data_IF_214676219591
#
_entry.id   IF_214676219591
#
_cell.length_a   1.000
_cell.length_b   1.000
_cell.length_c   1.000
_cell.angle_alpha   90.00
_cell.angle_beta   90.00
_cell.angle_gamma   90.00
#
_symmetry.space_group_name_H-M   'P 1'
#
loop_
_entity.id
_entity.type
_entity.pdbx_description
1 polymer ?
#
# COMPACT_ATOMS: atom_id res chain seq x y z
N UNK A 1 38.76 39.05 19.46
CA UNK A 1 38.54 39.73 18.57
C UNK A 1 37.20 38.78 18.29
N UNK A 2 36.29 39.43 18.40
CA UNK A 2 34.91 38.71 17.59
C UNK A 2 34.28 38.65 16.80
N UNK A 3 34.27 37.60 16.22
CA UNK A 3 33.31 38.11 14.85
C UNK A 3 31.53 37.34 14.68
N UNK A 4 30.92 38.39 15.19
CA UNK A 4 29.57 37.80 15.02
C UNK A 4 29.06 37.49 14.15
N UNK A 5 27.98 36.56 13.95
CA UNK A 5 27.28 36.37 12.80
C UNK A 5 25.84 36.64 13.28
N UNK A 6 25.46 37.74 12.14
CA UNK A 6 23.74 37.48 12.73
C UNK A 6 22.74 36.55 12.15
N UNK A 7 21.90 35.79 12.98
CA UNK A 7 20.94 35.66 12.37
C UNK A 7 19.38 36.35 12.17
N UNK A 8 19.42 36.15 10.98
CA UNK A 8 17.79 36.98 10.07
C UNK A 8 16.50 36.24 10.60
N UNK A 9 15.92 37.17 11.08
CA UNK A 9 14.35 36.28 12.07
C UNK A 9 14.01 36.36 10.68
N UNK A 10 13.07 35.52 10.17
CA UNK A 10 11.80 35.04 9.45
C UNK A 10 10.50 35.52 10.58
N UNK A 11 9.64 36.23 10.40
CA UNK A 11 8.37 36.65 11.19
C UNK A 11 7.52 36.07 9.91
N UNK A 12 6.46 34.96 10.50
CA UNK A 12 5.78 34.98 9.92
C UNK A 12 4.23 34.80 10.20
N UNK A 13 3.77 36.01 10.08
CA UNK A 13 2.60 36.42 10.63
C UNK A 13 1.10 36.05 10.59
N UNK A 14 0.76 35.76 11.66
CA UNK A 14 -0.10 34.40 11.67
C UNK A 14 -1.83 35.27 12.36
N UNK A 15 -2.52 35.01 10.74
CA UNK A 15 -3.87 35.47 10.92
C UNK A 15 -4.90 34.51 11.08
N UNK A 16 -4.78 34.04 12.50
CA UNK A 16 -5.92 33.38 12.67
C UNK A 16 -7.91 34.17 12.71
N UNK A 17 -8.56 33.19 11.81
CA UNK A 17 -9.83 33.86 11.75
C UNK A 17 -10.59 33.01 12.77
N UNK A 18 -10.80 33.02 14.12
CA UNK A 18 -12.09 32.46 14.76
C UNK A 18 -13.07 32.99 14.08
N UNK A 19 -13.86 31.45 13.91
CA UNK A 19 -15.35 31.28 13.57
C UNK A 19 -15.74 30.37 15.22
N UNK A 20 -16.64 31.40 15.68
CA UNK A 20 -17.43 30.75 16.95
C UNK A 20 -18.42 29.55 16.60
N UNK A 21 -19.24 28.88 16.83
CA UNK A 21 -20.27 27.88 16.52
C UNK A 21 -21.05 27.86 18.05
N UNK A 22 -22.24 28.42 18.04
CA UNK A 22 -23.20 28.33 19.43
C UNK A 22 -23.38 27.07 19.66
N UNK A 23 -23.43 26.64 21.25
CA UNK A 23 -24.22 25.61 21.87
C UNK A 23 -25.49 25.78 21.48
N UNK A 24 -26.57 25.07 21.80
CA UNK A 24 -27.96 24.80 21.65
C UNK A 24 -28.33 23.31 21.95
N UNK A 25 -29.20 22.98 23.41
CA UNK A 25 -29.33 22.48 24.22
C UNK A 25 -29.55 21.68 24.18
N UNK A 26 -29.61 20.23 24.83
CA UNK A 26 -30.54 18.70 25.17
C UNK A 26 -31.88 18.87 25.46
N UNK A 27 -32.60 18.07 24.86
CA UNK A 27 -34.08 17.52 25.73
C UNK A 27 -34.39 16.28 25.82
N UNK A 28 -33.86 15.63 26.91
CA UNK A 28 -35.11 14.28 27.17
C UNK A 28 -36.11 13.76 27.08
N UNK A 29 -36.06 12.65 26.69
CA UNK A 29 -37.75 12.44 26.33
C UNK A 29 -37.69 10.59 26.15
N UNK A 30 -37.95 10.56 27.77
CA UNK A 30 -38.81 9.29 28.08
C UNK A 30 -39.46 8.24 26.73
N UNK A 31 -38.99 6.79 27.31
CA UNK A 31 -39.97 5.53 26.33
C UNK A 31 -41.04 5.80 26.90
N UNK A 32 -41.79 4.76 25.71
CA UNK A 32 -42.73 4.05 25.80
C UNK A 32 -43.57 2.86 24.92
N UNK A 33 -43.49 2.04 25.40
CA UNK A 33 -44.04 0.81 23.83
C UNK A 33 -45.05 0.99 23.76
N UNK A 34 -45.56 0.01 22.56
CA UNK A 34 -46.61 -0.25 22.78
C UNK A 34 -46.56 -1.55 21.43
N UNK A 35 -47.13 -2.74 21.59
CA UNK A 35 -47.23 -3.55 20.98
C UNK A 35 -48.52 -3.32 20.11
N UNK A 36 -48.69 -3.76 18.60
CA UNK A 36 -49.73 -4.42 17.74
C UNK A 36 -49.75 -5.17 16.96
N UNK A 37 -49.97 -6.70 16.91
CA UNK A 37 -49.85 -7.67 16.14
C UNK A 37 -51.60 -7.87 15.18
N UNK A 38 -51.76 -7.72 14.13
CA UNK A 38 -53.01 -8.00 13.24
C UNK A 38 -52.05 -9.20 12.42
N UNK A 39 -52.03 -10.49 12.68
CA UNK A 39 -53.13 -11.28 11.93
C UNK A 39 -53.07 -11.36 10.12
N UNK A 40 -52.53 -12.89 9.77
CA UNK A 40 -52.91 -13.28 8.62
C UNK A 40 -54.14 -13.11 8.20
N UNK A 41 -54.39 -12.64 6.84
CA UNK A 41 -55.45 -13.13 5.58
C UNK A 41 -54.91 -13.32 5.05
N UNK A 42 -55.65 -15.11 4.17
CA UNK A 42 -55.16 -15.97 3.33
C UNK A 42 -55.97 -15.54 1.92
N UNK A 43 -55.84 -14.92 1.41
CA UNK A 43 -56.82 -15.37 -0.19
C UNK A 43 -56.52 -16.05 -1.03
N UNK A 44 -56.48 -17.30 -1.12
CA UNK A 44 -56.56 -17.79 -2.71
C UNK A 44 -57.61 -17.38 -3.50
N UNK A 45 -56.81 -17.22 -4.79
CA UNK A 45 -57.27 -16.98 -6.17
C UNK A 45 -56.81 -17.81 -7.02
N UNK A 46 -57.56 -18.84 -7.24
CA UNK A 46 -57.80 -19.80 -8.84
C UNK A 46 -58.35 -18.88 -9.85
N UNK A 47 -57.25 -18.80 -10.62
CA UNK A 47 -57.85 -18.28 -12.28
C UNK A 47 -57.04 -18.98 -13.32
N UNK A 48 -57.41 -19.87 -13.78
CA UNK A 48 -57.29 -20.12 -15.20
C UNK A 48 -56.87 -19.64 -16.06
N UNK A 49 -56.17 -18.68 -17.18
CA UNK A 49 -56.44 -18.16 -18.36
C UNK A 49 -55.15 -17.95 -19.01
N UNK A 50 -54.30 -18.89 -19.69
CA UNK A 50 -53.75 -18.85 -20.35
C UNK A 50 -53.63 -17.43 -21.42
N UNK A 51 -53.10 -16.30 -21.31
CA UNK A 51 -53.36 -15.08 -22.04
C UNK A 51 -51.50 -14.93 -22.83
N UNK A 52 -52.05 -15.41 -24.17
CA UNK A 52 -50.59 -15.28 -25.13
C UNK A 52 -50.18 -13.36 -24.60
N UNK A 53 -49.49 -12.95 -23.53
CA UNK A 53 -49.07 -12.05 -23.74
C UNK A 53 -47.86 -11.56 -24.65
N UNK A 54 -47.62 -10.67 -24.86
CA UNK A 54 -47.09 -9.21 -26.08
C UNK A 54 -46.07 -9.42 -25.26
N UNK A 55 -44.97 -9.03 -25.43
CA UNK A 55 -44.03 -8.73 -24.86
C UNK A 55 -44.05 -7.26 -24.99
N UNK A 56 -44.34 -7.06 -23.47
CA UNK A 56 -44.33 -5.51 -22.53
C UNK A 56 -43.10 -4.96 -23.23
N UNK A 57 -43.27 -3.90 -23.61
CA UNK A 57 -42.26 -2.67 -23.73
C UNK A 57 -41.54 -2.48 -22.47
N UNK A 58 -40.40 -2.98 -22.60
CA UNK A 58 -39.54 -2.24 -21.56
C UNK A 58 -39.82 -0.75 -21.61
N UNK A 59 -40.11 0.35 -20.49
CA UNK A 59 -40.08 1.25 -20.27
C UNK A 59 -38.28 1.71 -20.23
N UNK A 60 -38.17 3.09 -21.39
CA UNK A 60 -36.70 3.16 -20.39
C UNK A 60 -36.64 3.69 -19.10
N UNK A 61 -36.96 4.01 -18.47
CA UNK A 61 -36.69 3.57 -17.02
C UNK A 61 -36.46 2.25 -16.28
N UNK A 62 -36.91 1.15 -17.25
CA UNK A 62 -36.76 -0.09 -16.80
C UNK A 62 -35.59 -0.79 -17.61
N UNK A 63 -35.31 0.07 -18.35
CA UNK A 63 -34.20 -0.16 -19.26
C UNK A 63 -32.47 0.38 -18.60
N UNK A 64 -33.05 1.52 -17.52
CA UNK A 64 -32.01 2.44 -17.35
C UNK A 64 -31.81 1.71 -15.53
N UNK A 65 -33.05 1.11 -15.11
CA UNK A 65 -32.96 0.81 -14.19
C UNK A 65 -31.95 -0.97 -13.95
N UNK A 66 -32.03 -1.78 -15.23
CA UNK A 66 -31.35 -2.80 -15.21
C UNK A 66 -30.20 -2.24 -15.94
N UNK A 67 -29.69 -1.56 -16.80
CA UNK A 67 -28.47 -1.22 -16.70
C UNK A 67 -27.59 -0.49 -15.81
N UNK A 68 -28.52 0.09 -14.66
CA UNK A 68 -27.78 0.22 -13.79
C UNK A 68 -27.73 -0.81 -13.10
N UNK A 69 -28.75 -1.63 -12.38
CA UNK A 69 -28.69 -3.10 -11.84
C UNK A 69 -27.20 -3.61 -12.65
N UNK A 70 -26.63 -3.42 -13.51
CA UNK A 70 -25.98 -4.54 -14.67
C UNK A 70 -25.29 -3.99 -14.54
N UNK A 71 -24.60 -2.58 -14.20
CA UNK A 71 -23.52 -2.04 -13.21
C UNK A 71 -23.13 -2.02 -11.88
N UNK A 72 -24.00 -2.57 -11.41
CA UNK A 72 -24.15 -3.09 -10.17
C UNK A 72 -23.37 -4.43 -9.58
N UNK A 73 -23.62 -4.96 -10.33
CA UNK A 73 -23.43 -6.46 -10.49
C UNK A 73 -22.38 -6.91 -11.19
N UNK A 74 -21.44 -5.92 -11.68
CA UNK A 74 -20.16 -5.80 -12.62
C UNK A 74 -19.50 -6.33 -11.04
N UNK A 75 -18.38 -7.50 -11.83
CA UNK A 75 -17.16 -7.16 -10.84
C UNK A 75 -16.07 -6.00 -10.71
N UNK A 76 -15.76 -5.12 -11.98
CA UNK A 76 -15.41 -3.74 -11.84
C UNK A 76 -16.01 -3.01 -10.89
N UNK A 77 -17.13 -3.09 -10.20
CA UNK A 77 -18.10 -2.63 -9.36
C UNK A 77 -17.15 -2.99 -7.79
N UNK A 78 -16.85 -4.35 -7.45
CA UNK A 78 -16.04 -4.77 -6.48
C UNK A 78 -14.54 -4.27 -6.41
N UNK A 79 -13.97 -4.28 -7.60
CA UNK A 79 -12.60 -3.36 -7.66
C UNK A 79 -12.72 -2.00 -7.32
N UNK A 80 -13.06 -1.49 -7.87
CA UNK A 80 -13.77 0.20 -7.48
C UNK A 80 -13.78 0.38 -6.20
N UNK A 81 -14.59 -0.50 -5.30
CA UNK A 81 -15.44 -0.20 -4.48
C UNK A 81 -14.06 -0.71 -3.42
N UNK A 82 -13.40 -1.76 -3.42
CA UNK A 82 -12.07 -1.90 -2.89
C UNK A 82 -11.11 -0.94 -2.78
N UNK A 83 -10.51 -0.25 -4.39
CA UNK A 83 -9.72 0.95 -4.67
C UNK A 83 -10.38 2.16 -3.71
N UNK A 84 -11.81 2.09 -3.43
CA UNK A 84 -12.13 3.15 -2.89
C UNK A 84 -12.01 3.52 -1.30
N UNK A 85 -12.61 2.18 -0.73
CA UNK A 85 -12.03 1.60 0.89
C UNK A 85 -10.73 1.52 1.09
N UNK A 86 -9.33 0.82 0.24
CA UNK A 86 -8.28 1.49 0.55
C UNK A 86 -8.12 2.64 0.52
N UNK A 87 -8.68 3.72 -0.15
CA UNK A 87 -7.96 4.92 -0.26
C UNK A 87 -8.36 6.09 1.10
N UNK A 88 -9.90 5.36 1.47
CA UNK A 88 -10.50 6.07 2.43
C UNK A 88 -10.05 5.38 3.89
N UNK A 89 -9.47 4.06 4.12
CA UNK A 89 -8.24 3.75 5.61
C UNK A 89 -7.15 4.23 5.16
N UNK A 90 -6.42 5.01 3.74
CA UNK A 90 -5.42 5.55 4.21
C UNK A 90 -5.49 6.78 4.52
N UNK A 91 -6.46 7.59 4.10
CA UNK A 91 -7.08 9.32 4.73
C UNK A 91 -7.06 8.97 6.45
N UNK A 92 -7.92 8.31 6.99
CA UNK A 92 -7.87 7.95 8.22
C UNK A 92 -6.61 7.49 8.88
N UNK A 93 -5.54 7.08 8.32
CA UNK A 93 -4.60 6.12 8.25
C UNK A 93 -3.32 7.77 8.68
N UNK A 94 -2.87 8.42 7.44
CA UNK A 94 -2.56 9.37 7.24
C UNK A 94 -3.06 10.77 7.84
N UNK A 95 -4.17 10.92 8.94
CA UNK A 95 -4.86 11.79 9.61
C UNK A 95 -4.05 11.77 10.74
N UNK A 96 -4.20 10.20 11.38
CA UNK A 96 -3.85 9.55 12.45
C UNK A 96 -2.06 10.27 12.73
N UNK A 97 -1.63 9.68 11.59
CA UNK A 97 0.06 10.05 11.70
C UNK A 97 -0.06 11.64 11.93
N UNK A 98 -0.59 12.75 11.03
CA UNK A 98 -0.78 13.85 10.74
C UNK A 98 -1.17 14.20 12.34
N UNK A 99 -2.50 13.87 12.68
CA UNK A 99 -2.66 14.34 14.23
C UNK A 99 -1.04 14.32 15.29
N UNK A 100 -0.59 13.30 15.43
CA UNK A 100 0.32 12.76 15.90
C UNK A 100 1.42 13.60 15.47
N UNK A 101 1.75 14.32 14.47
CA UNK A 101 3.01 14.85 14.31
C UNK A 101 2.52 15.91 14.84
N UNK A 102 1.82 16.92 14.63
CA UNK A 102 1.05 17.77 15.22
C UNK A 102 1.28 18.63 16.85
N UNK A 103 0.82 17.09 17.81
CA UNK A 103 0.86 17.69 19.06
C UNK A 103 2.68 17.15 19.64
N UNK A 104 3.75 16.31 18.46
CA UNK A 104 5.10 16.30 19.31
C UNK A 104 6.00 17.52 18.29
N UNK A 105 5.39 18.39 17.35
CA UNK A 105 6.90 19.15 17.32
C UNK A 105 6.85 20.35 17.92
N UNK A 106 6.27 20.55 19.05
CA UNK A 106 6.99 21.10 19.75
C UNK A 106 7.87 20.87 21.14
N UNK A 107 8.11 19.40 21.17
CA UNK A 107 9.19 18.84 22.12
C UNK A 107 10.09 18.07 21.22
N UNK A 108 9.80 17.63 19.95
CA UNK A 108 10.45 16.33 19.03
C UNK A 108 10.65 17.48 17.59
N UNK A 109 12.02 17.23 17.39
CA UNK A 109 12.00 16.82 15.88
C UNK A 109 11.51 15.66 15.55
N UNK A 110 10.24 15.44 14.52
CA UNK A 110 9.43 14.65 14.26
C UNK A 110 10.12 14.39 12.58
N UNK A 111 10.45 13.29 11.98
CA UNK A 111 10.67 12.99 10.56
C UNK A 111 9.31 11.67 10.44
N UNK A 112 8.50 11.90 9.55
CA UNK A 112 8.07 11.16 8.80
C UNK A 112 8.84 9.79 7.81
N UNK A 113 8.52 8.66 8.09
CA UNK A 113 9.54 8.19 7.45
C UNK A 113 8.63 7.49 6.33
N UNK A 114 9.23 7.17 5.35
CA UNK A 114 9.11 6.70 4.36
C UNK A 114 7.18 5.20 4.49
N UNK A 115 6.37 5.46 3.37
CA UNK A 115 5.30 4.46 3.60
C UNK A 115 5.91 3.02 3.44
N UNK A 116 5.35 2.24 4.20
CA UNK A 116 5.94 0.64 4.16
C UNK A 116 7.43 0.26 5.30
N UNK A 117 7.60 1.73 5.42
CA UNK A 117 9.06 1.48 6.75
C UNK A 117 8.09 1.19 8.19
N UNK A 118 8.92 0.38 9.01
CA UNK A 118 8.28 -0.37 10.06
C UNK A 118 7.93 0.33 10.75
N UNK A 119 8.24 1.69 10.60
CA UNK A 119 7.78 2.10 11.94
C UNK A 119 6.78 3.93 10.51
N UNK A 120 5.66 4.70 11.38
CA UNK A 120 5.57 5.55 10.32
C UNK A 120 6.04 6.71 10.89
N UNK A 121 6.95 6.98 11.85
CA UNK A 121 7.68 8.13 12.62
C UNK A 121 8.96 8.21 12.77
N UNK A 122 9.87 8.70 13.13
CA UNK A 122 10.97 8.99 14.10
C UNK A 122 11.00 9.94 14.47
N UNK A 123 11.20 9.83 15.61
CA UNK A 123 11.19 10.92 16.80
C UNK A 123 12.34 11.32 17.84
N UNK A 124 12.83 12.78 17.75
CA UNK A 124 14.20 13.03 18.67
C UNK A 124 13.60 14.30 19.87
N UNK A 125 14.10 14.28 20.99
CA UNK A 125 13.69 15.45 21.86
C UNK A 125 14.63 16.89 21.42
N UNK A 126 14.11 17.59 21.30
CA UNK A 126 14.87 18.71 21.28
C UNK A 126 16.11 19.00 22.19
N UNK A 127 17.51 19.73 21.58
CA UNK A 127 18.53 19.24 22.48
C UNK A 127 19.35 18.33 22.48
N UNK A 128 18.86 16.92 22.19
CA UNK A 128 19.54 15.55 21.46
C UNK A 128 20.23 15.87 20.34
N UNK A 129 21.51 16.31 20.43
CA UNK A 129 22.57 16.24 19.38
C UNK A 129 22.54 14.85 17.98
N UNK A 130 23.13 13.75 19.32
CA UNK A 130 23.25 12.43 18.83
C UNK A 130 21.98 11.94 17.59
N UNK A 131 22.32 11.45 16.67
CA UNK A 131 21.45 10.83 15.66
C UNK A 131 20.85 9.20 16.33
N UNK A 132 20.00 9.03 17.27
CA UNK A 132 19.83 8.23 18.08
C UNK A 132 18.00 8.81 17.56
N UNK A 133 16.94 8.31 16.98
CA UNK A 133 15.70 8.65 16.83
C UNK A 133 15.37 7.20 17.06
N UNK A 134 13.89 7.89 17.96
CA UNK A 134 13.00 6.61 18.64
C UNK A 134 12.14 6.64 17.50
N UNK A 135 11.86 4.86 16.69
CA UNK A 135 11.25 4.85 16.30
C UNK A 135 9.47 4.54 16.43
N UNK A 136 8.38 5.50 15.62
CA UNK A 136 7.27 5.55 16.44
C UNK A 136 6.15 4.85 15.33
N UNK A 137 4.98 3.53 15.81
CA UNK A 137 4.19 3.32 14.47
C UNK A 137 2.95 3.97 15.38
N UNK A 138 2.41 4.52 14.70
CA UNK A 138 1.24 4.99 14.53
C UNK A 138 0.31 3.96 13.71
N UNK A 139 -1.20 3.60 14.76
CA UNK A 139 -2.29 2.66 14.39
C UNK A 139 -3.53 3.69 14.66
N UNK A 140 -4.57 3.88 13.57
CA UNK A 140 -5.52 4.68 13.68
C UNK A 140 -7.04 3.63 13.22
N UNK A 141 -8.06 4.37 13.83
CA UNK A 141 -9.09 3.94 13.58
C UNK A 141 -10.18 5.19 13.31
N UNK A 142 -10.73 5.05 12.50
CA UNK A 142 -12.10 6.02 12.42
C UNK A 142 -13.07 6.11 13.13
N UNK A 143 -13.66 5.31 13.17
CA UNK A 143 -14.83 5.25 14.35
C UNK A 143 -14.62 3.97 15.31
N UNK A 144 -15.47 4.41 16.39
CA UNK A 144 -15.56 3.06 17.46
C UNK A 144 -16.89 1.98 17.07
N UNK A 145 -16.62 0.98 17.08
CA UNK A 145 -17.26 0.16 16.46
C UNK A 145 -19.11 -0.12 17.03
N UNK A 146 -20.28 -0.14 16.23
CA UNK A 146 -20.87 -0.50 17.17
C UNK A 146 -21.40 -1.34 18.41
N UNK A 147 -19.95 -1.91 18.94
CA UNK A 147 -20.09 -2.79 20.10
C UNK A 147 -19.34 -2.07 20.90
N UNK A 148 -19.13 -0.53 20.64
CA UNK A 148 -18.63 0.31 21.90
C UNK A 148 -17.02 0.02 22.53
N UNK A 149 -16.11 -0.47 20.85
CA UNK A 149 -14.71 -0.68 21.07
C UNK A 149 -13.99 -0.07 20.08
N UNK A 150 -12.93 0.58 20.30
CA UNK A 150 -12.21 0.66 19.07
C UNK A 150 -11.12 -0.28 18.92
N UNK A 151 -10.38 -0.48 17.59
CA UNK A 151 -10.02 -1.79 17.01
C UNK A 151 -8.83 -1.40 16.24
N UNK A 152 -7.08 -1.55 16.44
CA UNK A 152 -6.42 -1.54 15.60
C UNK A 152 -5.35 -2.89 15.46
N UNK A 153 -5.02 -3.01 14.38
CA UNK A 153 -4.80 -4.45 13.32
C UNK A 153 -3.02 -4.30 13.75
N UNK A 154 -2.12 -5.53 13.83
CA UNK A 154 -1.01 -5.85 13.66
C UNK A 154 -0.34 -5.14 14.90
N UNK A 155 -0.38 -4.49 15.70
CA UNK A 155 0.32 -3.99 16.60
C UNK A 155 1.29 -4.72 17.40
N UNK A 156 1.30 -5.88 17.72
CA UNK A 156 2.56 -7.24 17.90
C UNK A 156 3.78 -6.95 17.04
N UNK A 157 3.80 -6.48 15.85
CA UNK A 157 4.95 -6.36 15.22
C UNK A 157 5.52 -5.31 15.54
N UNK A 158 5.48 -4.80 16.06
CA UNK A 158 6.54 -3.80 16.90
C UNK A 158 7.17 -3.75 17.88
N UNK A 159 8.03 -5.09 18.54
CA UNK A 159 8.62 -4.96 19.57
C UNK A 159 9.69 -4.19 19.99
N UNK A 160 9.75 -3.32 21.20
CA UNK A 160 11.12 -2.42 21.35
C UNK A 160 10.62 -1.24 20.67
N UNK A 161 9.60 -0.82 20.36
CA UNK A 161 8.81 0.53 19.50
C UNK A 161 7.82 0.81 20.16
N UNK A 162 7.60 2.00 20.03
CA UNK A 162 6.71 2.93 21.15
C UNK A 162 5.45 3.01 19.57
N UNK A 163 4.04 2.21 20.04
CA UNK A 163 2.90 2.07 19.43
C UNK A 163 1.68 3.21 19.91
N UNK A 164 1.44 3.99 18.99
CA UNK A 164 0.50 5.05 19.10
C UNK A 164 -0.75 4.98 18.82
N UNK A 165 -1.87 4.54 19.09
CA UNK A 165 -2.94 4.39 18.97
C UNK A 165 -4.08 5.37 18.86
N UNK A 166 -5.00 5.83 17.99
CA UNK A 166 -5.63 7.08 17.62
C UNK A 166 -6.94 6.63 17.01
N UNK A 167 -7.91 6.87 17.98
CA UNK A 167 -9.43 6.94 17.67
C UNK A 167 -9.61 8.74 16.89
N UNK A 168 -10.03 8.80 15.97
CA UNK A 168 -9.69 9.97 15.30
C UNK A 168 -11.65 10.54 15.20
N UNK A 169 -12.49 9.99 15.61
CA UNK A 169 -13.72 10.35 15.84
C UNK A 169 -13.67 11.36 17.11
N UNK A 170 -13.21 10.18 18.61
CA UNK A 170 -13.33 10.88 19.48
C UNK A 170 -11.69 11.39 19.94
N UNK A 171 -10.96 11.93 19.20
CA UNK A 171 -9.26 12.21 19.27
C UNK A 171 -8.84 11.46 20.76
N UNK A 172 -9.08 10.01 21.13
CA UNK A 172 -8.25 9.58 22.22
C UNK A 172 -6.91 8.67 21.36
N UNK A 173 -6.30 8.93 22.07
CA UNK A 173 -5.14 8.56 21.90
C UNK A 173 -4.22 7.58 23.09
N UNK A 174 -3.76 7.01 22.69
CA UNK A 174 -3.01 6.04 23.64
C UNK A 174 -1.78 5.47 23.31
N UNK A 175 -0.87 5.52 23.87
CA UNK A 175 0.79 5.11 23.91
C UNK A 175 0.81 3.97 24.69
N UNK A 176 1.78 2.76 23.65
CA UNK A 176 1.94 1.28 24.34
C UNK A 176 3.46 1.03 24.03
N UNK A 177 3.91 0.33 24.95
CA UNK A 177 5.17 -0.57 24.52
C UNK A 177 5.08 -1.22 23.80
N UNK A 178 5.22 -1.67 21.97
CA UNK A 178 4.95 -2.48 21.28
C UNK A 178 5.41 -4.18 21.80
N UNK A 179 6.51 -4.09 22.81
CA UNK A 179 6.77 -5.26 23.66
C UNK A 179 5.92 -5.98 24.19
N UNK A 180 5.14 -5.04 25.37
CA UNK A 180 3.65 -5.55 25.92
C UNK A 180 2.59 -6.14 25.03
N UNK A 181 2.62 -5.95 23.96
CA UNK A 181 2.07 -5.72 22.80
C UNK A 181 1.80 -7.21 21.95
N UNK A 182 3.60 -7.85 21.98
CA UNK A 182 3.76 -8.55 21.76
C UNK A 182 3.53 -9.84 22.18
N UNK A 183 3.73 -9.69 23.60
CA UNK A 183 4.01 -10.84 24.61
C UNK A 183 1.88 -11.51 24.90
N UNK A 184 1.08 -10.63 24.48
CA UNK A 184 -0.21 -10.93 24.39
C UNK A 184 -0.30 -12.72 23.77
N UNK A 185 0.77 -12.62 22.97
CA UNK A 185 0.61 -14.25 21.94
C UNK A 185 -0.57 -14.49 20.93
N UNK A 186 -1.44 -13.28 20.93
CA UNK A 186 -2.84 -13.34 19.91
C UNK A 186 -2.43 -12.71 18.51
N UNK A 187 -3.01 -12.82 17.81
CA UNK A 187 -3.66 -12.61 16.32
C UNK A 187 -2.95 -11.18 16.17
N UNK A 188 -2.31 -10.03 16.54
CA UNK A 188 -2.40 -9.07 16.62
C UNK A 188 -2.80 -8.32 16.28
N UNK A 189 -4.05 -8.21 17.01
CA UNK A 189 -5.24 -7.45 17.15
C UNK A 189 -5.52 -6.56 18.81
N UNK A 190 -5.55 -5.46 18.14
CA UNK A 190 -5.78 -4.43 19.86
C UNK A 190 -7.14 -4.02 19.87
N UNK A 191 -8.22 -4.45 20.68
CA UNK A 191 -9.36 -4.19 21.24
C UNK A 191 -9.44 -3.27 22.55
N UNK A 192 -9.68 -2.20 22.35
CA UNK A 192 -9.07 -1.31 23.32
C UNK A 192 -11.06 -1.01 23.68
N UNK A 193 -11.33 -1.44 24.63
CA UNK A 193 -13.08 -1.24 25.38
C UNK A 193 -12.95 0.21 26.04
N UNK A 194 -13.98 0.74 26.41
CA UNK A 194 -14.05 2.04 27.49
C UNK A 194 -14.20 1.72 28.98
N UNK A 195 -12.81 2.10 29.16
CA UNK A 195 -12.15 1.96 30.82
C UNK A 195 -12.21 0.49 31.07
N UNK A 196 -11.75 -0.44 29.75
CA UNK A 196 -11.31 -1.69 29.83
C UNK A 196 -10.03 -2.25 30.27
N UNK A 197 -9.23 -2.77 29.94
CA UNK A 197 -7.74 -3.29 30.47
C UNK A 197 -7.05 -2.54 29.41
N UNK A 198 -7.41 -2.07 28.24
CA UNK A 198 -6.34 -1.38 27.83
C UNK A 198 -6.44 -0.30 27.56
N UNK A 199 -7.80 0.25 28.45
CA UNK A 199 -7.72 2.22 28.55
C UNK A 199 -7.64 2.28 29.69
N UNK A 200 -6.57 2.29 30.14
CA UNK A 200 -6.04 2.76 31.20
C UNK A 200 -5.06 4.05 31.15
N UNK A 201 -4.99 4.53 32.46
CA UNK A 201 -4.55 5.99 32.28
C UNK A 201 -3.04 6.05 32.48
N UNK A 202 -2.73 5.07 32.34
CA UNK A 202 -1.51 4.61 32.02
C UNK A 202 -0.83 4.64 30.48
N UNK A 203 -1.65 4.07 30.06
CA UNK A 203 -1.96 4.46 28.53
C UNK A 203 -2.35 5.66 27.63
N UNK A 204 -3.55 6.05 28.43
CA UNK A 204 -4.21 6.84 27.52
C UNK A 204 -3.23 8.28 27.65
N UNK A 205 -3.36 9.08 26.46
CA UNK A 205 -2.42 10.05 26.27
C UNK A 205 -3.81 11.72 26.35
N UNK A 206 -3.55 12.67 26.90
CA UNK A 206 -4.07 14.20 26.91
C UNK A 206 -3.38 14.87 25.42
N UNK A 207 -4.68 15.29 24.95
CA UNK A 207 -4.18 16.14 23.71
C UNK A 207 -3.25 17.68 23.78
N UNK A 208 -3.14 17.80 25.64
CA UNK A 208 -2.72 18.86 26.10
C UNK A 208 -1.33 18.72 25.58
N UNK A 209 0.00 19.78 25.63
CA UNK A 209 1.03 20.07 24.93
C UNK A 209 1.90 19.23 25.97
N UNK A 210 1.81 19.33 27.37
CA UNK A 210 2.61 18.98 28.78
C UNK A 210 1.85 18.40 29.42
N UNK A 211 2.32 17.85 30.92
CA UNK A 211 2.14 17.35 31.59
C UNK A 211 2.22 15.54 31.74
N UNK A 212 1.70 14.92 33.04
CA UNK A 212 2.77 13.88 32.63
C UNK A 212 1.28 12.93 32.03
N UNK A 213 0.41 12.99 31.64
CA UNK A 213 -0.41 12.68 30.37
C UNK A 213 -0.42 12.54 29.08
N UNK A 214 0.53 14.11 28.80
CA UNK A 214 0.48 14.39 27.09
C UNK A 214 1.62 13.19 26.83
N UNK A 215 1.12 12.87 25.26
CA UNK A 215 1.65 12.02 24.42
C UNK A 215 3.64 12.28 24.56
N UNK A 216 3.78 14.00 24.26
CA UNK A 216 5.04 14.38 24.17
C UNK A 216 5.59 13.41 25.65
N UNK A 217 5.04 13.74 26.86
CA UNK A 217 5.63 13.10 27.81
C UNK A 217 6.08 12.05 27.94
N UNK A 218 5.11 10.70 27.51
CA UNK A 218 4.97 9.31 27.36
C UNK A 218 6.16 8.83 26.45
N UNK A 219 6.29 10.06 25.03
CA UNK A 219 7.48 9.35 24.80
C UNK A 219 8.79 10.13 24.73
N UNK A 220 8.49 10.90 25.57
CA UNK A 220 9.71 11.15 26.29
C UNK A 220 10.60 10.37 26.86
N UNK A 221 9.63 9.77 27.85
CA UNK A 221 9.71 8.41 29.00
C UNK A 221 10.32 7.24 28.10
N UNK A 222 9.58 6.76 27.02
CA UNK A 222 9.80 5.88 26.12
C UNK A 222 11.29 6.10 25.35
N UNK A 223 11.28 7.39 25.10
CA UNK A 223 12.85 7.89 24.61
C UNK A 223 14.01 7.71 25.41
N UNK A 224 14.22 7.86 27.18
CA UNK A 224 14.71 7.56 28.35
C UNK A 224 15.18 6.30 28.43
N UNK A 225 14.18 5.40 27.83
CA UNK A 225 14.24 4.00 28.54
C UNK A 225 15.10 2.95 27.55
N UNK A 226 16.11 2.34 28.12
CA UNK A 226 16.66 1.24 27.46
C UNK A 226 16.08 0.24 26.65
N UNK A 227 14.61 0.03 26.90
CA UNK A 227 13.78 -1.12 26.39
C UNK A 227 13.49 -0.52 25.38
N UNK A 228 13.36 0.80 25.01
CA UNK A 228 13.30 1.16 23.73
C UNK A 228 14.40 1.02 22.41
N UNK A 229 13.93 0.32 21.35
CA UNK A 229 15.26 0.43 20.57
C UNK A 229 15.34 2.41 19.72
N UNK A 230 16.16 2.62 19.77
CA UNK A 230 16.80 4.10 19.47
C UNK A 230 17.77 3.42 18.17
N UNK A 231 18.33 4.14 17.27
CA UNK A 231 18.63 4.02 15.71
C UNK A 231 18.87 5.43 15.13
N UNK A 232 19.66 5.10 14.07
CA UNK A 232 19.74 6.65 13.20
C UNK A 232 18.79 6.76 12.19
N UNK A 233 18.97 8.10 11.75
CA UNK A 233 17.59 8.34 10.98
C UNK A 233 17.54 7.60 9.61
N UNK A 234 18.54 7.45 8.74
CA UNK A 234 19.31 6.20 8.14
C UNK A 234 18.31 5.16 8.46
N UNK A 235 18.59 4.23 8.86
CA UNK A 235 18.23 3.27 9.52
C UNK A 235 17.20 3.12 9.81
N UNK A 236 16.10 4.09 10.66
CA UNK A 236 15.02 3.84 11.14
C UNK A 236 14.10 4.00 10.07
N UNK A 237 14.07 4.93 8.90
CA UNK A 237 14.11 5.23 7.83
C UNK A 237 13.94 4.34 6.39
N UNK A 238 14.80 3.22 6.39
CA UNK A 238 15.52 2.60 5.67
C UNK A 238 15.13 1.36 6.24
N UNK A 239 14.44 1.21 7.35
CA UNK A 239 13.84 -0.42 7.56
C UNK A 239 12.49 -0.19 6.74
N UNK A 240 12.54 -1.06 5.60
CA UNK A 240 11.52 -1.37 4.43
C UNK A 240 11.10 -2.20 4.55
N UNK A 241 9.83 -3.14 4.42
CA UNK A 241 9.41 -4.50 4.01
C UNK A 241 10.79 -4.71 3.27
N UNK A 242 10.75 -6.17 3.28
CA UNK A 242 11.31 -7.41 2.11
C UNK A 242 11.09 -7.07 0.86
N UNK A 243 9.75 -6.49 0.65
CA UNK A 243 9.38 -6.41 -0.83
C UNK A 243 10.24 -4.97 -1.43
N UNK A 244 9.79 -4.21 -0.58
CA UNK A 244 10.26 -2.67 -0.86
C UNK A 244 11.66 -2.73 -1.07
N UNK A 245 12.78 -3.31 -0.06
CA UNK A 245 14.38 -3.71 0.21
C UNK A 245 14.20 -4.22 -2.05
N UNK A 246 13.83 -5.49 -1.75
CA UNK A 246 14.11 -5.98 -3.56
C UNK A 246 13.59 -4.92 -4.47
N UNK A 247 12.70 -4.13 -4.43
CA UNK A 247 12.49 -3.13 -5.82
C UNK A 247 13.61 -2.15 -5.34
N UNK A 248 14.04 -1.64 -4.38
CA UNK A 248 15.50 -0.64 -4.34
C UNK A 248 16.65 -1.36 -4.74
N UNK A 249 16.50 -2.35 -4.57
CA UNK A 249 18.25 -3.34 -4.88
C UNK A 249 17.71 -3.51 -6.52
N UNK A 250 16.59 -3.73 -7.23
CA UNK A 250 16.60 -3.74 -8.44
C UNK A 250 16.69 -2.40 -9.18
N UNK A 251 16.26 -1.19 -8.83
CA UNK A 251 16.43 -0.09 -8.94
C UNK A 251 17.84 -0.06 -8.93
N UNK A 252 18.24 -0.30 -8.20
CA UNK A 252 20.01 0.00 -7.82
C UNK A 252 20.54 -0.74 -9.14
N UNK A 253 20.42 -2.01 -9.40
CA UNK A 253 20.70 -2.90 -10.60
C UNK A 253 20.82 -2.12 -11.56
N UNK A 254 19.74 -1.67 -12.09
CA UNK A 254 19.52 -0.54 -13.21
C UNK A 254 20.03 0.79 -13.28
N UNK A 255 20.50 1.25 -12.46
CA UNK A 255 21.10 2.78 -12.48
C UNK A 255 22.42 3.28 -13.46
N UNK A 256 22.76 2.00 -13.33
CA UNK A 256 24.17 2.09 -14.80
C UNK A 256 23.71 2.41 -15.92
N UNK A 257 22.78 1.58 -16.54
CA UNK A 257 22.57 1.33 -17.73
C UNK A 257 21.13 2.52 -18.15
N UNK A 258 20.54 3.09 -16.72
CA UNK A 258 19.99 3.87 -17.15
C UNK A 258 20.50 5.64 -17.18
N UNK A 259 21.44 5.65 -16.15
CA UNK A 259 22.47 6.72 -16.29
C UNK A 259 22.88 6.72 -17.75
N UNK A 260 23.79 5.79 -18.15
CA UNK A 260 24.11 5.62 -19.41
C UNK A 260 23.43 6.19 -20.73
N UNK A 261 22.34 5.65 -20.77
CA UNK A 261 21.19 5.51 -21.96
C UNK A 261 20.79 7.29 -21.49
N UNK A 262 20.51 8.24 -20.72
CA UNK A 262 20.25 9.62 -20.69
C UNK A 262 18.89 9.57 -20.00
N UNK A 263 18.38 8.30 -19.09
CA UNK A 263 16.96 8.09 -18.76
C UNK A 263 17.08 8.94 -17.20
N UNK A 264 16.32 9.83 -16.78
CA UNK A 264 16.09 10.65 -15.70
C UNK A 264 15.35 9.86 -14.64
N UNK A 265 15.52 9.06 -14.00
CA UNK A 265 14.89 8.06 -12.74
C UNK A 265 14.35 9.35 -11.56
N UNK A 266 13.60 9.05 -11.15
CA UNK A 266 12.51 9.88 -10.23
C UNK A 266 11.91 8.61 -9.10
N UNK A 267 12.37 8.70 -7.87
CA UNK A 267 11.72 8.21 -6.77
C UNK A 267 10.89 9.10 -6.44
N UNK A 268 9.86 9.54 -7.40
CA UNK A 268 8.78 10.41 -6.60
C UNK A 268 7.92 9.60 -5.55
N UNK A 269 7.42 9.91 -4.66
CA UNK A 269 6.78 9.27 -3.38
C UNK A 269 5.44 8.74 -4.19
N UNK A 270 5.49 7.78 -4.90
CA UNK A 270 4.38 7.24 -5.54
C UNK A 270 3.79 6.27 -4.36
N UNK A 271 2.66 7.11 -3.98
CA UNK A 271 1.74 6.19 -2.80
C UNK A 271 1.86 5.09 -3.26
N UNK A 272 1.98 4.07 -1.68
CA UNK A 272 1.67 2.77 -1.50
C UNK A 272 0.73 1.90 -2.20
N UNK A 273 -0.49 2.45 -3.51
CA UNK A 273 -1.67 1.96 -3.74
C UNK A 273 -0.76 1.37 -4.86
N UNK A 274 0.13 2.09 -5.64
CA UNK A 274 0.42 2.10 -7.17
C UNK A 274 1.05 0.95 -6.95
N UNK A 275 1.34 -0.12 -7.86
CA UNK A 275 2.67 -1.05 -8.25
C UNK A 275 3.38 -0.60 -8.66
N UNK A 276 4.32 0.69 -8.55
CA UNK A 276 4.83 1.65 -10.01
C UNK A 276 6.01 1.89 -8.19
N UNK A 277 7.03 1.26 -8.69
CA UNK A 277 8.22 1.56 -7.82
C UNK A 277 8.81 3.06 -8.21
N UNK A 278 8.81 3.30 -9.53
CA UNK A 278 9.55 3.92 -9.80
C UNK A 278 8.52 5.33 -11.05
N UNK A 279 9.68 6.13 -11.23
CA UNK A 279 9.44 6.97 -12.60
C UNK A 279 10.30 7.07 -13.66
N UNK A 280 10.17 6.86 -14.68
CA UNK A 280 11.39 7.15 -15.62
C UNK A 280 10.69 8.26 -16.68
N UNK A 281 11.61 8.95 -16.81
CA UNK A 281 11.96 10.29 -17.64
C UNK A 281 12.47 10.29 -19.04
N UNK A 282 12.47 10.04 -19.94
CA UNK A 282 13.55 9.96 -21.38
C UNK A 282 12.22 10.04 -22.70
N UNK A 283 13.17 11.30 -23.43
CA UNK A 283 12.63 12.35 -24.54
C UNK A 283 11.19 12.64 -24.22
N UNK A 284 11.61 13.48 -23.41
CA UNK A 284 10.03 13.90 -22.69
C UNK A 284 8.58 13.04 -22.16
N UNK A 285 8.89 12.04 -22.48
CA UNK A 285 7.55 10.83 -22.17
C UNK A 285 8.16 10.35 -20.67
N UNK A 286 7.35 9.79 -20.01
CA UNK A 286 6.99 10.02 -18.84
C UNK A 286 6.53 7.96 -18.69
N UNK A 287 7.18 7.31 -18.18
CA UNK A 287 7.33 6.08 -17.69
C UNK A 287 6.72 5.65 -16.06
N UNK A 288 5.79 4.70 -15.88
CA UNK A 288 5.49 4.01 -14.69
C UNK A 288 5.95 2.77 -14.95
N UNK A 289 7.17 2.67 -13.73
CA UNK A 289 7.65 1.34 -13.78
C UNK A 289 7.60 0.42 -12.48
N UNK A 290 7.04 -0.57 -12.32
CA UNK A 290 7.29 -1.40 -11.66
C UNK A 290 8.74 -2.34 -11.69
N UNK A 291 9.17 -2.41 -10.56
CA UNK A 291 10.82 -3.20 -10.28
C UNK A 291 10.56 -4.37 -9.45
N UNK A 292 11.63 -5.29 -10.32
CA UNK A 292 11.50 -6.87 -9.95
C UNK A 292 12.91 -7.36 -9.89
N UNK A 293 13.07 -7.86 -8.99
CA UNK A 293 14.57 -9.44 -8.85
C UNK A 293 14.03 -10.46 -9.11
N UNK A 294 14.56 -11.64 -10.04
CA UNK A 294 14.15 -12.41 -10.43
C UNK A 294 14.90 -13.57 -9.95
N UNK A 295 14.61 -14.03 -9.15
CA UNK A 295 15.43 -15.47 -8.41
C UNK A 295 15.31 -16.45 -9.54
N UNK A 296 16.49 -17.79 -9.40
CA UNK A 296 17.33 -18.85 -10.05
C UNK A 296 15.49 -19.61 -10.10
N UNK A 297 14.79 -20.04 -11.14
CA UNK A 297 14.12 -20.94 -10.73
C UNK A 297 14.42 -22.61 -10.31
N UNK A 298 14.05 -22.50 -8.75
CA UNK A 298 14.21 -23.97 -8.27
C UNK A 298 14.21 -24.98 -8.76
N UNK A 299 13.07 -24.67 -9.90
CA UNK A 299 12.06 -26.34 -10.47
C UNK A 299 12.75 -26.95 -11.39
N UNK A 300 13.50 -26.23 -11.99
CA UNK A 300 15.12 -26.78 -13.46
C UNK A 300 15.90 -26.41 -13.37
N UNK A 301 16.98 -27.45 -13.69
CA UNK A 301 18.36 -27.27 -14.23
C UNK A 301 18.85 -26.50 -15.54
N UNK A 302 17.70 -25.62 -15.59
CA UNK A 302 18.15 -25.10 -16.77
C UNK A 302 18.35 -23.48 -16.91
N UNK A 303 18.67 -23.24 -15.55
CA UNK A 303 19.38 -21.67 -15.38
C UNK A 303 18.36 -20.99 -15.40
N UNK A 304 17.33 -21.24 -15.57
CA UNK A 304 15.87 -20.04 -15.90
C UNK A 304 15.81 -19.31 -14.85
N UNK A 305 15.15 -17.55 -14.96
CA UNK A 305 14.57 -17.47 -13.54
C UNK A 305 13.16 -17.27 -14.09
N UNK A 306 12.33 -16.48 -13.09
CA UNK A 306 11.53 -16.34 -13.14
C UNK A 306 11.02 -15.07 -12.22
N UNK A 307 9.71 -14.36 -12.53
CA UNK A 307 8.74 -13.54 -11.68
C UNK A 307 7.69 -13.93 -11.53
N UNK A 308 7.03 -13.27 -10.64
CA UNK A 308 5.58 -13.95 -10.13
C UNK A 308 5.04 -12.16 -10.01
N UNK A 309 3.82 -11.78 -11.14
CA UNK A 309 3.24 -10.76 -11.40
C UNK A 309 1.71 -10.76 -10.94
N UNK A 310 1.79 -10.75 -9.51
CA UNK A 310 0.72 -10.62 -8.18
C UNK A 310 1.18 -9.10 -7.42
N UNK A 311 -0.10 -8.87 -7.23
CA UNK A 311 0.09 -7.83 -6.20
C UNK A 311 -1.09 -8.52 -5.07
N UNK A 312 -1.04 -7.78 -3.63
CA UNK A 312 -1.62 -8.17 -2.78
C UNK A 312 -2.82 -7.72 -2.75
N UNK A 313 -3.96 -8.45 -2.71
CA UNK A 313 -5.37 -8.24 -2.72
C UNK A 313 -6.33 -7.91 -0.94
N UNK A 314 -4.93 -8.00 -0.09
CA UNK A 314 -5.87 -8.02 1.29
C UNK A 314 -5.50 -9.04 1.77
N UNK A 315 -6.40 -9.47 2.66
CA UNK A 315 -6.84 -10.94 3.28
C UNK A 315 -8.48 -11.38 3.45
N UNK A 316 -8.47 -12.22 3.26
CA UNK A 316 -9.93 -12.94 3.43
C UNK A 316 -9.94 -14.46 4.41
N UNK A 317 -10.71 -14.13 5.62
CA UNK A 317 -10.38 -15.37 6.49
C UNK A 317 -9.21 -15.04 6.78
N UNK A 318 -8.56 -14.65 7.18
CA UNK A 318 -6.91 -14.64 7.45
C UNK A 318 -6.50 -14.95 6.80
N UNK A 319 -6.52 -15.12 5.28
CA UNK A 319 -5.72 -15.88 4.17
C UNK A 319 -5.28 -14.45 3.30
N UNK A 320 -4.09 -14.32 2.91
CA UNK A 320 -3.87 -12.88 2.45
C UNK A 320 -4.36 -13.72 0.69
N UNK A 321 -4.76 -12.38 0.29
CA UNK A 321 -5.44 -13.00 -1.39
C UNK A 321 -4.20 -12.21 -1.65
N UNK A 322 -3.91 -12.71 -3.16
CA UNK A 322 -3.27 -12.16 -4.32
C UNK A 322 -4.07 -11.74 -5.73
N UNK A 323 -4.13 -10.70 -6.31
CA UNK A 323 -4.44 -10.77 -7.23
C UNK A 323 -3.50 -10.10 -8.70
N UNK A 324 -3.67 -10.48 -9.71
CA UNK A 324 -3.18 -9.66 -10.95
C UNK A 324 -2.63 -8.57 -10.85
N UNK A 325 -1.91 -7.88 -11.56
CA UNK A 325 -1.84 -6.88 -11.96
C UNK A 325 -2.74 -6.81 -13.33
N UNK A 326 -2.98 -5.35 -13.06
CA UNK A 326 -4.38 -5.39 -14.37
C UNK A 326 -3.47 -4.20 -15.26
N UNK A 327 -3.80 -4.24 -16.37
CA UNK A 327 -2.93 -3.51 -17.77
C UNK A 327 -2.63 -2.20 -17.16
N UNK A 328 -3.25 -1.31 -16.71
CA UNK A 328 -3.05 0.47 -16.73
C UNK A 328 -2.58 0.20 -14.95
N UNK A 329 -1.48 -0.73 -14.70
CA UNK A 329 -0.98 -1.19 -13.38
C UNK A 329 0.36 -0.01 -13.60
N UNK A 330 0.77 -0.19 -14.07
CA UNK A 330 2.55 0.39 -14.60
C UNK A 330 2.32 0.33 -16.35
N UNK A 331 3.55 1.32 -17.14
CA UNK A 331 4.00 1.11 -18.10
C UNK A 331 4.77 0.04 -18.51
N UNK A 332 5.92 -0.30 -17.84
CA UNK A 332 7.01 -0.89 -18.17
C UNK A 332 7.04 -1.94 -16.79
N UNK A 333 7.59 -2.98 -17.32
CA UNK A 333 7.94 -4.50 -15.92
C UNK A 333 9.63 -4.12 -15.95
N UNK A 334 9.82 -3.69 -15.38
CA UNK A 334 11.95 -3.64 -15.05
C UNK A 334 12.49 -4.76 -13.96
N UNK A 335 12.77 -5.68 -14.66
CA UNK A 335 13.42 -6.92 -14.27
C UNK A 335 14.92 -7.15 -14.34
N UNK A 336 15.83 -7.04 -12.67
CA UNK A 336 16.57 -7.54 -12.65
C UNK A 336 17.37 -8.83 -12.59
N UNK A 337 18.29 -9.40 -13.72
CA UNK A 337 18.79 -10.59 -13.05
C UNK A 337 19.76 -10.85 -12.16
N UNK A 338 20.51 -11.84 -11.87
CA UNK A 338 21.75 -12.16 -10.88
C UNK A 338 22.41 -11.84 -11.74
N UNK A 339 23.78 -11.25 -11.05
CA UNK A 339 24.62 -10.72 -11.60
C UNK A 339 25.32 -9.28 -12.78
N UNK A 340 23.91 -8.46 -12.95
CA UNK A 340 24.33 -7.09 -13.35
C UNK A 340 24.34 -7.27 -15.26
N UNK A 341 24.54 -7.91 -15.43
CA UNK A 341 24.52 -8.26 -16.93
C UNK A 341 23.08 -8.16 -18.07
N UNK A 342 22.58 -9.01 -17.37
CA UNK A 342 21.16 -9.13 -17.86
C UNK A 342 20.17 -8.81 -17.18
N UNK A 343 19.18 -7.72 -18.42
CA UNK A 343 17.85 -7.10 -17.41
C UNK A 343 16.84 -7.56 -18.85
N UNK A 344 16.03 -7.69 -18.17
CA UNK A 344 14.35 -7.42 -19.06
C UNK A 344 13.53 -6.33 -18.90
N UNK A 345 13.38 -5.44 -19.65
CA UNK A 345 12.28 -4.55 -19.73
C UNK A 345 11.06 -4.43 -20.75
N UNK A 346 10.16 -5.11 -20.07
CA UNK A 346 8.65 -5.84 -20.48
C UNK A 346 7.86 -4.92 -20.90
N UNK A 347 7.57 -4.30 -21.95
CA UNK A 347 6.20 -3.14 -21.78
C UNK A 347 4.53 -3.92 -21.46
N UNK A 348 4.07 -3.31 -20.77
CA UNK A 348 2.80 -3.93 -19.79
C UNK A 348 1.53 -4.32 -21.03
N UNK A 349 1.79 -4.30 -22.64
CA UNK A 349 0.74 -4.79 -23.61
C UNK A 349 0.83 -6.24 -23.88
N UNK A 350 2.60 -6.84 -23.65
CA UNK A 350 2.93 -8.26 -23.59
C UNK A 350 2.43 -8.94 -22.61
N UNK A 351 2.78 -8.93 -21.76
CA UNK A 351 1.67 -9.33 -20.15
C UNK A 351 0.40 -9.21 -20.33
N UNK A 352 -0.09 -8.61 -20.80
CA UNK A 352 -1.71 -8.92 -21.41
C UNK A 352 -1.73 -9.66 -22.29
N UNK A 353 -1.48 -9.45 -23.29
CA UNK A 353 -1.82 -10.02 -24.71
C UNK A 353 -1.12 -12.04 -24.54
N UNK A 354 -0.75 -11.49 -23.44
CA UNK A 354 -0.10 -13.33 -23.01
C UNK A 354 -0.73 -13.58 -22.10
N UNK A 355 -2.02 -13.06 -21.65
CA UNK A 355 -2.49 -13.60 -20.51
C UNK A 355 -2.41 -13.68 -19.10
N UNK A 356 -1.34 -13.41 -18.70
CA UNK A 356 -0.38 -13.32 -17.31
C UNK A 356 -0.51 -11.96 -16.42
N UNK A 357 -1.03 -11.03 -16.72
CA UNK A 357 -1.49 -9.86 -16.63
C UNK A 357 -3.50 -9.69 -16.96
N UNK A 358 -4.24 -8.63 -16.15
CA UNK A 358 -5.34 -8.91 -16.46
C UNK A 358 -5.57 -7.22 -17.55
N UNK A 359 -6.94 -7.74 -18.71
CA UNK A 359 -6.52 -6.80 -19.67
C UNK A 359 -7.42 -5.94 -19.25
N UNK A 360 -7.85 -4.85 -19.59
CA UNK A 360 -9.12 -3.83 -19.59
C UNK A 360 -9.98 -4.23 -19.70
N UNK A 361 -11.06 -4.64 -18.93
CA UNK A 361 -12.22 -5.43 -18.87
C UNK A 361 -12.19 -7.01 -18.90
N UNK A 362 -11.38 -7.46 -19.21
CA UNK A 362 -11.28 -8.85 -19.25
C UNK A 362 -10.77 -9.48 -18.10
N UNK A 363 -11.79 -10.11 -17.49
CA UNK A 363 -11.16 -10.90 -16.24
C UNK A 363 -11.03 -12.71 -16.98
N UNK A 364 -10.02 -12.50 -17.90
CA UNK A 364 -9.61 -14.50 -18.50
C UNK A 364 -9.12 -15.11 -17.71
N UNK A 365 -9.53 -16.32 -17.38
CA UNK A 365 -8.79 -17.42 -16.25
C UNK A 365 -7.36 -17.09 -16.80
N UNK A 366 -6.99 -16.71 -15.97
CA UNK A 366 -4.83 -16.50 -16.39
C UNK A 366 -4.69 -17.85 -15.71
N UNK A 367 -3.69 -18.72 -17.16
CA UNK A 367 -3.41 -19.43 -16.91
C UNK A 367 -2.10 -19.79 -15.48
N UNK A 368 -1.77 -18.26 -15.85
CA UNK A 368 -0.39 -18.47 -14.83
C UNK A 368 -0.10 -16.76 -14.62
N UNK A 369 -0.03 -16.29 -13.33
CA UNK A 369 0.96 -15.51 -12.83
C UNK A 369 2.44 -14.94 -13.15
N UNK A 370 3.42 -16.10 -13.42
CA UNK A 370 4.42 -16.31 -13.43
C UNK A 370 5.11 -15.91 -14.93
N UNK A 371 6.14 -14.52 -14.99
CA UNK A 371 6.99 -15.10 -16.29
C UNK A 371 8.19 -15.60 -16.37
N UNK A 372 8.74 -16.67 -17.24
CA UNK A 372 9.51 -17.30 -16.87
C UNK A 372 10.24 -16.58 -18.02
N UNK A 373 11.74 -16.60 -17.74
CA UNK A 373 13.32 -15.37 -18.42
C UNK A 373 14.53 -16.13 -18.43
N UNK A 374 15.00 -15.96 -20.03
CA UNK A 374 15.91 -17.17 -20.51
C UNK A 374 17.03 -15.39 -20.71
N UNK A 375 18.31 -16.43 -19.87
CA UNK A 375 19.37 -15.26 -21.04
C UNK A 375 19.91 -16.49 -21.88
N UNK A 376 20.81 -16.20 -22.82
CA UNK A 376 20.92 -16.93 -24.08
C UNK A 376 21.32 -18.07 -23.91
N UNK A 377 22.26 -18.66 -22.62
CA UNK A 377 22.73 -19.79 -21.86
C UNK A 377 21.74 -20.46 -21.81
N UNK A 378 20.68 -20.34 -20.92
CA UNK A 378 19.41 -20.61 -20.11
C UNK A 378 18.92 -21.13 -21.46
N UNK A 379 18.33 -20.46 -22.51
CA UNK A 379 17.34 -21.09 -23.60
C UNK A 379 18.30 -21.63 -24.76
N UNK A 380 19.46 -21.80 -24.69
CA UNK A 380 20.41 -22.62 -25.37
C UNK A 380 20.45 -24.03 -24.77
N UNK A 381 20.38 -24.43 -23.35
CA UNK A 381 20.47 -25.50 -22.75
C UNK A 381 18.88 -25.69 -22.33
N UNK A 382 17.53 -25.23 -22.46
CA UNK A 382 16.34 -25.48 -22.93
C UNK A 382 16.08 -25.71 -24.12
N UNK A 383 16.52 -25.48 -25.10
CA UNK A 383 16.75 -25.74 -26.53
C UNK A 383 16.93 -27.14 -26.38
N UNK A 384 18.34 -27.74 -26.01
CA UNK A 384 18.86 -28.88 -26.02
C UNK A 384 17.90 -29.85 -25.19
N UNK A 385 18.06 -29.56 -24.39
CA UNK A 385 17.06 -30.74 -23.50
C UNK A 385 15.29 -30.76 -24.00
N UNK A 386 14.81 -29.68 -24.99
CA UNK A 386 13.76 -30.12 -25.78
C UNK A 386 14.24 -31.23 -26.78
N UNK A 387 15.23 -31.04 -27.43
CA UNK A 387 15.03 -32.00 -28.52
C UNK A 387 15.76 -33.33 -27.83
N UNK A 388 16.25 -33.32 -26.52
CA UNK A 388 16.22 -34.87 -26.43
C UNK A 388 14.93 -35.63 -25.85
N UNK A 389 13.99 -34.59 -25.64
CA UNK A 389 13.18 -35.30 -24.57
C UNK A 389 11.98 -35.80 -25.70
N UNK A 390 12.14 -35.10 -27.01
CA UNK A 390 11.44 -36.09 -28.21
C UNK A 390 9.55 -35.39 -28.09
N UNK A 391 8.80 -35.45 -26.79
CA UNK A 391 7.47 -35.07 -27.00
C UNK A 391 7.75 -34.23 -25.14
N UNK A 392 7.91 -33.13 -25.26
CA UNK A 392 7.33 -32.22 -24.16
C UNK A 392 6.91 -30.86 -24.68
N UNK A 393 6.20 -30.23 -23.49
CA UNK A 393 5.98 -28.57 -23.99
C UNK A 393 7.32 -27.78 -24.18
N UNK A 394 6.70 -26.91 -25.38
CA UNK A 394 8.30 -26.39 -25.94
C UNK A 394 8.07 -25.13 -24.79
N UNK A 395 9.31 -24.43 -24.36
CA UNK A 395 9.22 -23.27 -23.63
C UNK A 395 8.51 -22.38 -24.93
N UNK A 396 7.88 -21.37 -23.93
CA UNK A 396 8.06 -19.78 -24.63
C UNK A 396 9.01 -19.27 -24.25
N UNK A 397 9.88 -18.30 -24.99
CA UNK A 397 10.95 -17.79 -25.00
C UNK A 397 10.56 -16.32 -25.31
N UNK A 398 9.43 -15.88 -25.22
CA UNK A 398 8.75 -14.25 -25.65
C UNK A 398 9.21 -13.04 -25.25
N UNK A 399 9.54 -13.36 -23.94
CA UNK A 399 10.29 -12.42 -23.02
C UNK A 399 11.90 -12.00 -23.18
N UNK A 400 12.26 -12.87 -24.14
CA UNK A 400 13.68 -13.06 -24.58
C UNK A 400 13.48 -11.34 -26.03
N UNK A 401 12.42 -11.20 -26.42
CA UNK A 401 12.33 -10.13 -26.96
C UNK A 401 12.40 -8.50 -26.27
N UNK A 402 12.63 -8.42 -24.97
CA UNK A 402 12.47 -7.71 -24.41
C UNK A 402 13.99 -7.39 -23.45
N UNK A 403 14.97 -8.55 -23.87
CA UNK A 403 16.02 -8.81 -22.88
C UNK A 403 16.86 -7.48 -23.38
N UNK A 404 17.74 -7.40 -22.57
CA UNK A 404 19.13 -6.36 -22.55
C UNK A 404 20.57 -6.72 -21.90
N UNK A 405 21.36 -7.20 -22.87
CA UNK A 405 22.60 -7.73 -22.34
C UNK A 405 23.40 -6.17 -22.28
N UNK A 406 23.86 -6.03 -21.44
CA UNK A 406 24.92 -4.75 -20.77
C UNK A 406 25.87 -5.16 -21.15
N UNK A 407 26.67 -6.33 -21.53
CA UNK A 407 28.15 -6.63 -21.93
C UNK A 407 28.22 -6.23 -23.91
N UNK A 408 26.65 -6.20 -24.53
CA UNK A 408 26.31 -5.79 -25.80
C UNK A 408 27.74 -4.32 -26.18
N UNK A 409 28.42 -4.22 -27.30
CA UNK A 409 28.74 -2.98 -27.81
C UNK A 409 28.46 -1.82 -27.13
N UNK A 410 27.41 -1.09 -26.88
CA UNK A 410 26.77 -0.28 -26.44
C UNK A 410 26.47 -0.37 -25.14
N UNK A 411 26.62 -1.39 -24.71
CA UNK A 411 26.78 -1.35 -22.97
C UNK A 411 24.92 -1.49 -23.14
N UNK A 412 24.36 -2.25 -24.30
CA UNK A 412 23.28 -2.21 -23.63
C UNK A 412 21.91 -1.15 -24.07
N UNK A 413 22.52 0.10 -24.41
CA UNK A 413 21.91 1.49 -24.30
C UNK A 413 20.67 1.75 -25.84
N UNK A 414 20.98 0.85 -26.87
CA UNK A 414 20.49 1.01 -27.87
C UNK A 414 19.32 0.08 -27.90
N UNK A 415 19.37 -0.96 -27.36
CA UNK A 415 18.35 -2.37 -26.83
C UNK A 415 17.23 -1.43 -26.03
N UNK A 416 17.89 -0.38 -24.80
CA UNK A 416 16.78 -0.44 -24.14
C UNK A 416 15.88 1.31 -24.74
N UNK A 417 16.55 1.82 -25.76
CA UNK A 417 15.72 3.05 -26.26
C UNK A 417 14.70 2.61 -27.08
N UNK A 418 15.23 1.18 -27.91
CA UNK A 418 14.73 0.48 -29.32
C UNK A 418 13.11 0.15 -28.07
N UNK A 419 13.15 -0.17 -27.00
CA UNK A 419 11.86 -0.89 -26.04
C UNK A 419 11.05 -0.07 -25.62
N UNK A 420 11.76 1.53 -24.93
CA UNK A 420 11.38 2.45 -24.86
C UNK A 420 10.57 3.38 -25.66
N UNK A 421 11.33 3.09 -27.24
CA UNK A 421 10.69 4.08 -28.62
C UNK A 421 9.55 3.41 -28.74
N UNK A 422 9.10 2.37 -28.78
CA UNK A 422 8.20 1.21 -29.05
C UNK A 422 7.38 1.12 -28.04
N UNK A 423 7.29 1.76 -26.54
CA UNK A 423 6.35 1.45 -25.47
C UNK A 423 5.50 2.30 -25.00
N UNK A 424 4.18 1.90 -25.05
CA UNK A 424 3.36 3.05 -24.61
C UNK A 424 3.62 3.69 -23.30
N UNK A 425 3.26 4.81 -23.19
CA UNK A 425 3.39 5.81 -22.29
C UNK A 425 2.15 6.09 -21.46
N UNK A 426 2.37 6.50 -20.15
CA UNK A 426 0.87 7.25 -19.73
C UNK A 426 1.39 8.54 -19.79
N UNK A 427 0.10 9.15 -20.48
CA UNK A 427 -0.08 11.11 -20.34
C UNK A 427 0.29 11.78 -19.04
#
# INVERSE_FOLDING_TARGET
MPLSRRFSSWRLSSHLHRRVVAVLPTQAGVASASRHQYLLGSYRFTALGASTALPLFTTPLQQQQQQHRRLFTSTDHDVLLQRWQKRQRRLISNSGVQCVMDLLRRRFVVERTYEMAHADLAVRPFGVGEDLWLPVQVKTCGEKTNYGFWFFNGVHQYPGMAVVCVALSDFRIWCYSGSILQQRGGCGKLTVCENGKWDHESFRCSTELDGPASLSHKLLLAYQDRFFIKDSLTNVTKRRTETSRKGEASIAAWAPLLYAAGVEVRQELIYESTPVDSVWRWNGKKFLIQHKLAPLHSGNNNGSYCVVLRKGAGKKEGRRIFQLYDGDDFDLLAVSLPGDRYFNLIAMEAPVHRGVVNGHGERRQCTSATVMLWTPEAEAMQRVREEKRGRGGRADFWANEYLIDTHADDGGVGRLHAILEGAKCST
#
